data_IF_659340400480
#
_entry.id   IF_659340400480
#
_cell.length_a   1.000
_cell.length_b   1.000
_cell.length_c   1.000
_cell.angle_alpha   90.00
_cell.angle_beta   90.00
_cell.angle_gamma   90.00
#
_symmetry.space_group_name_H-M   'P 1'
#
loop_
_entity.id
_entity.type
_entity.pdbx_description
1 polymer ?
#
# COMPACT_ATOMS: atom_id res chain seq x y z
N UNK A 1 -11.97 -3.40 -19.14
CA UNK A 1 -11.18 -2.52 -19.33
C UNK A 1 -11.21 -0.82 -18.34
N UNK A 2 -10.50 -1.24 -17.60
CA UNK A 2 -11.07 0.05 -16.77
C UNK A 2 -9.64 0.86 -16.69
N UNK A 3 -9.75 2.33 -16.96
CA UNK A 3 -9.06 3.27 -16.06
C UNK A 3 -8.73 3.50 -15.20
N UNK A 4 -7.21 3.07 -14.87
CA UNK A 4 -7.10 3.79 -13.49
C UNK A 4 -5.95 4.63 -13.86
N UNK A 5 -5.90 5.52 -11.98
CA UNK A 5 -5.27 6.55 -12.31
C UNK A 5 -3.73 6.10 -11.77
N UNK A 6 -2.73 6.24 -13.04
CA UNK A 6 -1.54 6.17 -13.00
C UNK A 6 -0.33 5.79 -11.56
N UNK A 7 -0.72 6.25 -9.98
CA UNK A 7 0.13 6.38 -9.24
C UNK A 7 -0.98 4.93 -8.43
N UNK A 8 -2.02 4.89 -8.51
CA UNK A 8 -2.79 3.62 -8.47
C UNK A 8 -1.73 2.45 -9.18
N UNK A 9 -1.62 2.42 -10.12
CA UNK A 9 -1.20 0.96 -10.98
C UNK A 9 0.19 0.94 -10.34
N UNK A 10 1.17 1.97 -10.07
CA UNK A 10 2.43 2.19 -9.71
C UNK A 10 2.61 1.05 -8.65
N UNK A 11 1.88 2.37 -7.38
CA UNK A 11 1.29 1.50 -6.46
C UNK A 11 1.49 -0.22 -5.76
N UNK A 12 0.20 -0.48 -7.08
CA UNK A 12 0.01 -1.92 -7.30
C UNK A 12 0.95 -3.31 -7.65
N UNK A 13 1.76 -2.29 -8.38
CA UNK A 13 3.05 -3.03 -9.28
C UNK A 13 4.41 -3.18 -7.63
N UNK A 14 4.11 -2.20 -6.70
CA UNK A 14 5.50 -2.49 -5.95
C UNK A 14 5.91 -1.84 -5.92
N UNK A 15 6.01 -0.39 -6.45
CA UNK A 15 6.98 0.54 -6.77
C UNK A 15 6.87 1.25 -5.92
N UNK A 16 5.80 1.55 -5.34
CA UNK A 16 6.18 2.22 -3.70
C UNK A 16 4.72 2.96 -2.94
N UNK A 17 4.56 3.72 -2.27
CA UNK A 17 3.35 4.41 -1.87
C UNK A 17 2.89 5.28 -3.12
N UNK A 18 1.42 5.86 -3.07
CA UNK A 18 0.87 6.61 -4.18
C UNK A 18 1.32 7.79 -4.17
N UNK A 19 1.97 8.46 -3.00
CA UNK A 19 2.67 9.42 -2.78
C UNK A 19 3.78 9.90 -3.55
N UNK A 20 4.76 8.96 -3.38
CA UNK A 20 5.77 8.44 -3.87
C UNK A 20 5.95 8.42 -5.11
N UNK A 21 5.27 7.13 -5.68
CA UNK A 21 4.57 7.04 -7.30
C UNK A 21 4.28 8.70 -8.01
N UNK A 22 3.23 9.70 -7.01
CA UNK A 22 3.44 11.29 -8.06
C UNK A 22 5.02 11.71 -8.20
N UNK A 23 5.78 11.68 -6.98
CA UNK A 23 6.74 12.38 -7.33
C UNK A 23 7.70 11.48 -8.18
N UNK A 24 7.67 10.24 -8.84
CA UNK A 24 8.47 9.42 -9.75
C UNK A 24 7.70 10.16 -10.82
N UNK A 25 6.67 10.26 -11.09
CA UNK A 25 5.66 10.82 -11.98
C UNK A 25 5.69 12.40 -12.33
N UNK A 26 6.35 13.34 -11.19
CA UNK A 26 6.61 14.22 -11.12
C UNK A 26 8.17 14.68 -11.72
N UNK A 27 8.81 13.89 -11.28
CA UNK A 27 10.51 13.42 -11.83
C UNK A 27 10.59 12.94 -13.33
N UNK A 28 9.36 13.01 -13.77
CA UNK A 28 9.88 12.18 -15.09
C UNK A 28 10.38 10.98 -15.27
N UNK A 29 10.13 10.19 -14.50
CA UNK A 29 11.10 8.68 -14.19
C UNK A 29 9.87 8.09 -14.22
N UNK A 30 8.65 8.22 -15.31
CA UNK A 30 8.01 7.34 -16.09
C UNK A 30 7.56 7.52 -17.03
N UNK A 31 7.50 6.60 -17.93
CA UNK A 31 6.64 6.42 -18.94
C UNK A 31 5.43 5.60 -19.51
N UNK A 32 4.58 5.67 -20.00
CA UNK A 32 3.44 5.24 -20.21
C UNK A 32 3.73 5.58 -22.06
N UNK A 33 3.43 4.48 -22.49
CA UNK A 33 3.61 3.87 -24.31
C UNK A 33 5.00 4.82 -24.89
N UNK A 34 6.15 5.11 -23.99
CA UNK A 34 7.03 5.60 -24.49
C UNK A 34 7.47 7.43 -24.39
N UNK A 35 6.15 8.13 -23.83
CA UNK A 35 5.91 9.12 -23.72
C UNK A 35 5.98 9.42 -21.81
N UNK A 36 6.25 10.56 -21.73
CA UNK A 36 6.57 10.82 -20.41
C UNK A 36 5.32 11.19 -20.01
N UNK A 37 5.16 10.74 -18.34
CA UNK A 37 3.66 10.29 -17.97
C UNK A 37 3.44 12.17 -17.25
N UNK A 38 2.33 12.30 -17.20
CA UNK A 38 1.65 13.47 -16.23
C UNK A 38 1.19 12.97 -14.96
N UNK A 39 1.00 13.76 -14.17
CA UNK A 39 -0.06 13.87 -13.08
C UNK A 39 -1.61 13.96 -13.42
N UNK A 40 -2.00 13.06 -12.61
CA UNK A 40 -3.36 12.49 -12.88
C UNK A 40 -3.94 12.35 -13.83
N UNK A 41 -3.06 11.60 -14.73
CA UNK A 41 -2.88 10.48 -15.83
C UNK A 41 -3.68 8.97 -15.47
N UNK A 42 -4.49 8.54 -16.36
CA UNK A 42 -5.13 7.36 -16.10
C UNK A 42 -4.87 6.72 -17.14
N UNK A 43 -4.22 5.32 -16.90
CA UNK A 43 -3.79 4.18 -18.09
C UNK A 43 -4.99 3.06 -17.62
N UNK A 44 -5.03 2.05 -18.93
CA UNK A 44 -4.93 0.85 -18.67
C UNK A 44 -3.90 -0.52 -18.80
N UNK A 45 -3.59 -0.81 -17.36
CA UNK A 45 -2.64 -1.65 -17.08
C UNK A 45 -3.12 -3.08 -17.38
N UNK A 46 -3.50 -3.23 -18.55
CA UNK A 46 -3.65 -4.79 -19.47
C UNK A 46 -3.47 -4.15 -20.72
N UNK A 47 -3.45 -2.94 -21.51
CA UNK A 47 -3.04 -2.90 -22.42
C UNK A 47 -1.63 -1.75 -22.65
N UNK A 48 -1.31 -0.47 -21.93
CA UNK A 48 -0.51 0.22 -21.25
C UNK A 48 0.72 -0.28 -21.42
N UNK A 49 1.89 -0.05 -21.56
CA UNK A 49 3.20 -0.35 -21.35
C UNK A 49 3.94 0.86 -20.29
N UNK A 50 4.26 0.91 -19.23
CA UNK A 50 4.33 1.51 -18.06
C UNK A 50 5.68 0.89 -17.70
N UNK A 51 6.98 2.05 -17.93
CA UNK A 51 8.42 2.11 -17.47
C UNK A 51 8.68 2.86 -16.50
N UNK A 52 9.20 2.38 -15.31
CA UNK A 52 9.92 3.43 -14.57
C UNK A 52 11.16 3.17 -14.22
N UNK A 53 11.89 4.10 -14.69
CA UNK A 53 13.33 4.16 -14.70
C UNK A 53 13.77 3.40 -15.97
N UNK A 54 13.12 3.17 -16.83
CA UNK A 54 13.49 2.81 -17.99
C UNK A 54 13.00 1.06 -18.20
N UNK A 55 12.94 0.91 -16.76
CA UNK A 55 12.21 -0.92 -16.92
C UNK A 55 10.62 -0.61 -16.35
N UNK A 56 10.24 -2.00 -17.21
CA UNK A 56 8.99 -2.29 -17.68
C UNK A 56 8.22 -2.47 -15.66
N UNK A 57 7.37 -2.36 -15.16
CA UNK A 57 6.74 -2.46 -14.12
C UNK A 57 5.90 -3.73 -14.04
N UNK A 58 5.86 -5.11 -13.42
CA UNK A 58 5.60 -5.91 -13.14
C UNK A 58 4.50 -5.92 -11.79
N UNK A 59 3.05 -6.52 -12.19
CA UNK A 59 2.10 -6.78 -11.00
C UNK A 59 2.47 -8.01 -10.24
N UNK A 60 2.64 -7.85 -8.75
CA UNK A 60 2.64 -8.88 -8.29
C UNK A 60 1.94 -10.02 -8.60
N UNK A 61 2.28 -11.52 -8.71
CA UNK A 61 1.44 -13.04 -8.78
C UNK A 61 0.70 -13.03 -7.87
N UNK A 62 0.77 -12.88 -6.62
CA UNK A 62 0.11 -13.06 -5.69
C UNK A 62 0.43 -12.54 -4.96
N UNK A 63 -0.91 -12.03 -3.70
CA UNK A 63 -0.94 -10.80 -2.64
C UNK A 63 -0.23 -11.62 -1.16
N UNK A 64 0.20 -11.13 -0.31
CA UNK A 64 0.66 -11.45 0.93
C UNK A 64 -0.29 -10.83 1.92
N UNK A 65 -0.87 -11.93 2.88
CA UNK A 65 -1.98 -11.57 3.65
C UNK A 65 -1.09 -11.70 5.32
N UNK A 66 -0.76 -11.02 6.19
CA UNK A 66 -0.06 -11.41 7.44
C UNK A 66 -0.95 -10.88 9.02
N UNK A 67 -1.79 -11.89 9.12
CA UNK A 67 -2.32 -11.71 10.79
C UNK A 67 -1.67 -11.33 11.50
N UNK A 68 -1.17 -10.17 12.35
CA UNK A 68 -0.53 -10.06 13.30
C UNK A 68 -1.06 -9.75 14.89
N UNK A 69 -0.45 -9.90 15.66
CA UNK A 69 -0.82 -9.61 16.82
C UNK A 69 -0.38 -8.67 17.40
N UNK A 70 -0.68 -7.41 17.04
CA UNK A 70 0.18 -6.35 17.43
C UNK A 70 0.72 -5.62 19.07
N UNK A 71 1.47 -5.71 19.42
CA UNK A 71 1.57 -5.37 20.82
C UNK A 71 1.78 -3.82 20.87
N UNK A 72 1.45 -3.57 22.29
CA UNK A 72 1.56 -1.85 22.93
C UNK A 72 2.87 -1.54 22.24
N UNK A 73 3.44 -0.22 22.12
CA UNK A 73 4.36 0.35 21.96
C UNK A 73 4.93 0.44 20.45
N UNK A 74 3.84 -0.02 19.69
CA UNK A 74 4.21 0.37 18.03
C UNK A 74 3.26 1.30 17.40
N UNK A 75 3.62 1.94 16.44
CA UNK A 75 2.48 2.43 15.34
C UNK A 75 2.07 1.84 14.60
N UNK A 76 0.87 1.61 14.03
CA UNK A 76 -0.16 1.03 12.63
C UNK A 76 0.67 1.80 11.57
N UNK A 77 1.74 2.01 11.32
CA UNK A 77 2.13 2.74 9.93
C UNK A 77 3.15 2.07 9.08
N UNK A 78 3.77 2.54 7.91
CA UNK A 78 4.81 1.87 6.98
C UNK A 78 5.67 2.36 7.21
N UNK A 79 5.84 4.05 7.67
CA UNK A 79 6.83 5.32 7.80
C UNK A 79 6.74 6.26 9.24
N UNK A 80 7.25 5.68 10.13
CA UNK A 80 7.41 6.96 11.16
C UNK A 80 8.23 8.17 11.27
N UNK A 81 7.84 9.36 10.96
CA UNK A 81 8.82 10.42 10.84
C UNK A 81 9.35 10.38 12.44
N UNK A 82 8.61 10.15 13.33
CA UNK A 82 9.32 9.97 14.88
C UNK A 82 10.22 9.30 15.16
N UNK A 83 10.73 8.39 14.29
CA UNK A 83 11.38 6.85 14.57
C UNK A 83 10.76 5.88 15.68
N UNK A 84 9.35 6.08 16.02
CA UNK A 84 8.93 5.22 16.46
C UNK A 84 8.73 3.30 16.23
N UNK A 85 8.83 2.46 16.93
CA UNK A 85 8.49 1.05 16.53
C UNK A 85 7.39 0.81 15.50
N UNK A 86 7.00 0.35 14.39
CA UNK A 86 6.35 0.35 13.70
C UNK A 86 6.12 -1.11 13.08
N UNK A 87 4.85 -1.66 12.93
CA UNK A 87 3.96 -2.88 13.07
C UNK A 87 4.79 -3.84 11.68
N UNK A 88 5.54 -3.04 10.97
CA UNK A 88 5.70 -3.99 9.75
C UNK A 88 7.60 -4.49 10.07
N UNK A 89 8.11 -3.82 11.77
CA UNK A 89 9.55 -4.35 12.24
C UNK A 89 9.05 -5.62 12.50
N UNK A 90 7.83 -6.02 13.11
CA UNK A 90 7.61 -7.36 13.56
C UNK A 90 6.99 -8.29 12.94
N UNK A 91 7.55 -7.83 11.31
CA UNK A 91 6.73 -8.86 10.19
C UNK A 91 8.45 -9.20 9.34
N UNK A 92 9.46 -10.22 9.66
CA UNK A 92 10.22 -9.98 8.71
C UNK A 92 10.23 -10.76 7.30
N UNK A 93 9.70 -10.06 6.71
CA UNK A 93 9.54 -10.71 5.24
C UNK A 93 9.95 -9.94 4.65
N UNK A 94 11.44 -10.43 3.84
CA UNK A 94 12.08 -9.37 2.58
C UNK A 94 11.35 -9.35 1.18
N UNK A 95 11.18 -8.51 0.59
CA UNK A 95 10.73 -8.69 -0.64
C UNK A 95 9.15 -8.20 -1.22
N UNK A 96 8.77 -8.03 -0.32
CA UNK A 96 7.05 -7.60 -0.32
C UNK A 96 7.02 -6.17 0.60
N UNK A 97 5.97 -5.04 0.03
CA UNK A 97 5.96 -4.25 0.67
C UNK A 97 4.71 -3.92 1.54
N UNK A 98 4.54 -4.66 3.04
CA UNK A 98 3.20 -4.85 3.45
C UNK A 98 2.51 -3.66 4.17
N UNK A 99 1.76 -3.49 4.36
CA UNK A 99 1.14 -2.29 4.62
C UNK A 99 -0.19 -2.53 5.93
N UNK A 100 -0.40 -1.86 6.92
CA UNK A 100 -1.45 -2.22 7.56
C UNK A 100 -2.74 -2.00 7.30
N UNK A 101 -3.68 -2.85 7.64
CA UNK A 101 -5.00 -3.18 6.98
C UNK A 101 -5.86 -1.97 8.32
N UNK A 102 -6.44 -0.66 8.35
CA UNK A 102 -6.62 -0.23 9.80
C UNK A 102 -5.68 0.13 10.44
N UNK A 103 -6.04 0.66 11.16
CA UNK A 103 -5.23 1.48 12.88
C UNK A 103 -5.53 0.84 13.98
N UNK A 104 -4.41 0.34 14.37
CA UNK A 104 -4.62 0.43 16.08
C UNK A 104 -3.85 1.42 16.67
N UNK A 105 -4.20 1.80 17.70
CA UNK A 105 -3.30 2.95 18.47
C UNK A 105 -1.58 2.27 19.40
N UNK A 106 -1.39 3.26 19.80
CA UNK A 106 -0.08 3.18 19.74
C UNK A 106 0.07 2.18 20.96
N UNK A 107 -0.73 2.26 22.20
CA UNK A 107 -1.00 1.89 23.30
C UNK A 107 -2.51 0.49 23.11
N UNK A 108 -2.70 0.42 22.26
CA UNK A 108 -3.71 -0.63 21.90
C UNK A 108 -3.14 -1.78 21.40
N UNK A 109 -3.25 -2.98 21.76
CA UNK A 109 -3.13 -4.35 21.41
C UNK A 109 -4.26 -4.98 20.77
N UNK A 110 -4.10 -6.15 19.45
CA UNK A 110 -4.85 -6.83 19.27
C UNK A 110 -4.57 -7.23 18.03
N UNK A 111 -5.29 -7.77 16.69
CA UNK A 111 -5.31 -8.57 15.82
C UNK A 111 -5.03 -7.16 14.28
N UNK A 112 -4.55 -7.49 13.95
CA UNK A 112 -3.82 -6.13 12.73
C UNK A 112 -3.41 -7.09 11.89
N UNK A 113 -4.37 -7.22 10.40
CA UNK A 113 -4.37 -7.66 9.22
C UNK A 113 -3.49 -6.85 8.29
N UNK A 114 -1.76 -7.36 8.13
CA UNK A 114 -0.64 -6.32 6.86
C UNK A 114 -0.95 -7.24 5.55
N UNK A 115 -1.05 -6.50 4.42
CA UNK A 115 -1.16 -6.82 2.93
C UNK A 115 -0.18 -5.70 2.23
N UNK A 116 -0.33 -6.29 1.10
CA UNK A 116 0.13 -5.71 0.12
C UNK A 116 -1.11 -5.56 -1.01
N UNK A 117 -2.00 -6.20 -0.74
CA UNK A 117 -3.41 -5.87 -1.72
C UNK A 117 -4.39 -4.71 -1.27
N UNK A 118 -3.94 -3.64 -2.20
CA UNK A 118 -4.55 -2.58 -1.54
C UNK A 118 -5.74 -2.29 -1.53
N UNK A 119 -6.88 -3.31 -2.78
CA UNK A 119 -8.42 -3.55 -2.97
C UNK A 119 -8.58 -4.20 -1.84
N UNK A 120 -8.74 -5.45 -1.33
CA UNK A 120 -8.93 -5.67 -0.23
C UNK A 120 -8.93 -4.24 1.13
N UNK A 121 -7.75 -4.16 1.25
CA UNK A 121 -7.03 -3.29 2.41
C UNK A 121 -8.54 -1.98 2.24
N UNK A 122 -8.51 -1.16 1.23
CA UNK A 122 -9.79 -0.46 0.98
C UNK A 122 -11.61 -1.18 1.15
N UNK A 123 -11.36 -2.29 0.51
CA UNK A 123 -12.53 -3.33 1.23
C UNK A 123 -13.29 -3.24 2.75
N UNK A 124 -12.03 -3.69 3.25
CA UNK A 124 -12.05 -4.12 4.87
C UNK A 124 -12.04 -2.66 5.45
N UNK A 125 -11.58 -1.21 4.89
CA UNK A 125 -11.43 -0.42 5.99
C UNK A 125 -12.46 0.94 5.57
N UNK A 126 -12.67 0.66 4.57
CA UNK A 126 -13.60 2.21 3.61
C UNK A 126 -15.16 2.00 4.63
N UNK A 127 -15.90 2.90 5.08
CA UNK A 127 -16.81 2.95 6.13
C UNK A 127 -18.24 2.68 5.25
N UNK A 128 -18.04 2.96 4.10
CA UNK A 128 -19.00 2.65 3.44
C UNK A 128 -19.14 1.13 2.80
N UNK A 129 -18.59 0.21 3.15
CA UNK A 129 -18.97 -1.34 3.24
C UNK A 129 -19.17 -1.93 4.51
N UNK A 130 -19.13 -1.45 5.90
CA UNK A 130 -20.05 -1.38 7.02
C UNK A 130 -19.31 -2.64 7.17
N UNK A 131 -17.97 -2.99 7.76
CA UNK A 131 -17.25 -3.62 8.04
C UNK A 131 -17.10 -4.01 9.75
N UNK A 132 -17.58 -4.68 10.39
CA UNK A 132 -17.35 -4.62 11.66
C UNK A 132 -16.39 -5.11 12.16
N UNK A 133 -15.91 -4.38 13.67
CA UNK A 133 -14.91 -4.79 14.33
C UNK A 133 -15.07 -5.11 16.04
N UNK A 134 -14.21 -5.99 16.63
CA UNK A 134 -14.81 -6.18 17.91
C UNK A 134 -13.18 -5.95 18.64
N UNK A 135 -13.64 -5.49 19.87
CA UNK A 135 -12.67 -4.66 20.64
C UNK A 135 -12.79 -5.18 22.21
N UNK A 136 -12.00 -5.43 23.19
CA UNK A 136 -12.15 -5.82 24.42
C UNK A 136 -11.45 -4.28 25.35
N UNK A 137 -12.30 -4.38 25.97
CA UNK A 137 -11.60 -2.97 27.60
C UNK A 137 -11.55 -3.29 28.51
N UNK A 138 -10.82 -3.53 29.20
CA UNK A 138 -10.49 -3.54 30.86
C UNK A 138 -10.69 -2.02 31.04
N UNK A 139 -11.39 -2.13 32.45
CA UNK A 139 -12.00 -1.35 32.96
C UNK A 139 -11.26 -1.26 34.51
#
# INVERSE_FOLDING_TARGET
MTLQRLQKVLAQAGIGSRRYCEELIRAQRVLVNDQVAALGMKVDPGHDKILVDGKEIKFPKKHTYVLLYKPKGYVSTVRDPQGRPKVTDLVPLSGVRLFPVGRLDYQTSGLLLLTDDGELAYLLTHPRFGVWTVSYTHL
#
